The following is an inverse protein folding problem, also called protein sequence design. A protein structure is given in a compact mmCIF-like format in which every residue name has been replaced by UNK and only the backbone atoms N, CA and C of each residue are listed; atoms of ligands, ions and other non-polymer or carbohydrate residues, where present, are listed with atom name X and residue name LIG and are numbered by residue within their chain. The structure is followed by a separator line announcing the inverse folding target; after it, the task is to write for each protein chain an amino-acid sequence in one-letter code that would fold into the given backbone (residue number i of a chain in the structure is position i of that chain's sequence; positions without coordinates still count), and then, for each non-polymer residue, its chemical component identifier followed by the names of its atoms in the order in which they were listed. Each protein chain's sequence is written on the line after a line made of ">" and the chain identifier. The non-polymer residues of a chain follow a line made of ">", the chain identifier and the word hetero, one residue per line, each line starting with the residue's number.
data_IF_124566141736
#
_entry.id   IF_124566141736
#
_cell.length_a   1.000
_cell.length_b   1.000
_cell.length_c   1.000
_cell.angle_alpha   90.00
_cell.angle_beta   90.00
_cell.angle_gamma   90.00
#
_symmetry.space_group_name_H-M   'P 1'
#
loop_
_entity.id
_entity.type
_entity.pdbx_description
1 polymer ?
#
# COMPACT_ATOMS: atom_id res chain seq x y z
N UNK A 1 -23.35 17.99 10.35
CA UNK A 1 -22.46 17.36 9.38
C UNK A 1 -21.00 17.19 10.58
N UNK A 2 -20.36 16.78 11.05
CA UNK A 2 -19.09 16.58 11.87
C UNK A 2 -18.11 16.06 10.62
N UNK A 3 -16.97 16.84 10.63
CA UNK A 3 -15.61 17.26 10.24
C UNK A 3 -14.99 15.82 10.35
N UNK A 4 -15.33 15.15 11.87
CA UNK A 4 -14.48 13.81 11.76
C UNK A 4 -15.14 12.83 10.97
N UNK A 5 -16.36 12.79 10.65
CA UNK A 5 -16.79 11.47 9.60
C UNK A 5 -16.66 11.74 8.04
N UNK A 6 -16.25 13.43 7.65
CA UNK A 6 -15.95 13.04 6.42
C UNK A 6 -14.25 12.75 6.72
N UNK A 7 -13.79 12.60 7.82
CA UNK A 7 -12.37 12.47 7.98
C UNK A 7 -12.31 11.03 7.62
N UNK A 8 -12.67 10.55 8.31
CA UNK A 8 -13.27 8.81 8.57
C UNK A 8 -13.44 8.34 7.11
N UNK A 9 -14.88 8.99 6.56
CA UNK A 9 -15.16 8.44 5.52
C UNK A 9 -13.65 9.02 3.99
N UNK A 10 -12.98 9.93 3.97
CA UNK A 10 -12.20 9.79 3.03
C UNK A 10 -10.92 9.13 3.69
N UNK A 11 -10.36 8.63 4.84
CA UNK A 11 -9.35 7.26 5.37
C UNK A 11 -9.96 6.09 4.89
N UNK A 12 -11.27 5.90 4.57
CA UNK A 12 -12.12 4.51 3.65
C UNK A 12 -12.13 4.12 2.54
N UNK A 13 -12.40 6.04 1.52
CA UNK A 13 -11.90 5.54 0.44
C UNK A 13 -10.50 5.64 -0.08
N UNK A 14 -9.51 6.56 0.52
CA UNK A 14 -8.31 6.22 0.75
C UNK A 14 -7.77 4.65 0.52
N UNK A 15 -7.79 4.28 1.78
CA UNK A 15 -7.40 2.99 2.02
C UNK A 15 -7.77 1.69 0.74
N UNK A 16 -9.49 2.21 0.50
CA UNK A 16 -9.52 1.46 -0.94
C UNK A 16 -8.70 1.53 -2.43
N UNK A 17 -8.72 3.00 -2.61
CA UNK A 17 -8.05 3.32 -3.67
C UNK A 17 -6.31 2.46 -3.00
N UNK A 18 -5.78 2.71 -2.07
CA UNK A 18 -4.48 1.98 -2.09
C UNK A 18 -4.21 0.21 -2.39
N UNK A 19 -5.34 0.02 -1.53
CA UNK A 19 -5.52 -1.36 -2.42
C UNK A 19 -6.23 -1.72 -3.58
N UNK A 20 -6.21 -1.15 -4.06
CA UNK A 20 -6.49 -1.09 -5.81
C UNK A 20 -5.50 -1.12 -6.48
N UNK A 21 -4.77 0.06 -6.20
CA UNK A 21 -3.14 0.43 -6.57
C UNK A 21 -2.27 -0.45 -6.66
N UNK A 22 -2.38 -0.62 -5.73
CA UNK A 22 -0.89 -1.92 -4.96
C UNK A 22 -1.51 -3.55 -5.87
N UNK A 23 -2.60 -4.07 -5.49
CA UNK A 23 -2.83 -5.16 -6.45
C UNK A 23 -1.86 -5.32 -7.69
N UNK A 24 -2.02 -4.87 -8.66
CA UNK A 24 -0.70 -4.88 -9.67
C UNK A 24 0.40 -5.17 -9.15
N UNK A 25 0.86 -4.44 -8.16
CA UNK A 25 1.99 -4.66 -7.57
C UNK A 25 2.85 -5.24 -6.98
N UNK A 26 1.74 -5.87 -6.46
CA UNK A 26 1.77 -7.38 -5.79
C UNK A 26 2.12 -8.33 -6.35
N UNK A 27 1.20 -8.61 -6.94
CA UNK A 27 1.30 -9.65 -7.89
C UNK A 27 2.37 -9.65 -8.83
N UNK A 28 3.09 -8.82 -9.50
CA UNK A 28 4.41 -8.34 -10.25
C UNK A 28 5.31 -9.07 -9.04
N UNK A 29 5.33 -8.28 -8.15
CA UNK A 29 6.43 -8.75 -6.36
C UNK A 29 6.69 -10.26 -6.32
N UNK A 30 5.41 -10.90 -6.46
CA UNK A 30 5.16 -12.28 -6.67
C UNK A 30 5.79 -13.23 -7.16
N UNK A 31 5.49 -12.44 -8.89
CA UNK A 31 6.13 -13.03 -9.88
C UNK A 31 7.54 -13.35 -9.56
N UNK A 32 8.24 -11.66 -9.36
CA UNK A 32 9.72 -12.15 -8.50
C UNK A 32 10.26 -12.71 -7.77
N UNK A 33 9.57 -12.63 -7.01
CA UNK A 33 9.77 -13.46 -5.63
C UNK A 33 9.87 -14.97 -5.85
N UNK A 34 8.66 -15.59 -7.20
CA UNK A 34 8.64 -16.90 -7.27
C UNK A 34 10.50 -17.39 -8.03
N UNK A 35 10.77 -16.44 -9.72
CA UNK A 35 11.76 -16.43 -9.93
C UNK A 35 12.87 -16.50 -8.97
N UNK A 36 12.78 -15.76 -8.34
CA UNK A 36 14.39 -15.78 -7.17
C UNK A 36 14.02 -17.15 -6.81
N UNK A 37 13.31 -17.66 -5.73
CA UNK A 37 13.57 -19.03 -5.47
C UNK A 37 13.94 -19.78 -6.17
N UNK A 38 13.16 -20.19 -7.76
CA UNK A 38 13.84 -21.00 -8.46
C UNK A 38 15.03 -20.81 -9.29
N UNK A 39 15.54 -19.47 -9.22
CA UNK A 39 17.18 -19.54 -9.60
C UNK A 39 17.95 -19.02 -8.42
N UNK A 40 17.86 -19.50 -7.38
CA UNK A 40 18.58 -19.27 -5.84
C UNK A 40 19.13 -18.35 -5.88
N UNK A 41 18.76 -17.18 -6.14
CA UNK A 41 18.52 -15.69 -5.97
C UNK A 41 18.33 -15.06 -4.68
N UNK A 42 18.63 -14.07 -3.51
CA UNK A 42 18.51 -13.77 -2.73
C UNK A 42 16.90 -12.69 -2.58
N UNK A 43 16.36 -13.09 -2.29
CA UNK A 43 15.18 -12.33 -2.32
C UNK A 43 14.79 -11.22 -1.11
N UNK A 44 15.57 -11.10 -0.61
CA UNK A 44 15.61 -9.94 0.68
C UNK A 44 14.97 -8.47 0.21
N UNK A 45 14.85 -7.84 -1.08
CA UNK A 45 14.81 -6.67 -1.44
C UNK A 45 13.06 -6.45 -2.07
N UNK A 46 12.73 -7.99 -2.79
CA UNK A 46 11.58 -8.30 -2.87
C UNK A 46 10.50 -8.60 -1.90
N UNK A 47 10.90 -9.05 -0.63
CA UNK A 47 10.58 -9.56 0.48
C UNK A 47 9.31 -8.21 1.50
N UNK A 48 11.23 -6.91 1.14
CA UNK A 48 10.87 -5.66 1.67
C UNK A 48 10.23 -4.77 1.01
N UNK A 49 9.54 -5.29 -0.59
CA UNK A 49 8.70 -4.64 -1.42
C UNK A 49 7.57 -4.88 -1.15
N UNK A 50 6.96 -5.99 -0.75
CA UNK A 50 5.43 -6.73 -0.60
C UNK A 50 5.55 -6.27 0.85
N UNK A 51 6.50 -5.93 1.80
CA UNK A 51 5.94 -5.71 3.20
C UNK A 51 5.58 -4.06 3.14
N UNK A 52 5.94 -2.85 2.11
CA UNK A 52 6.24 -1.77 1.95
C UNK A 52 4.40 -1.75 1.33
N UNK A 53 4.17 -2.40 0.32
CA UNK A 53 3.44 -2.87 -0.50
C UNK A 53 1.94 -3.19 0.61
N UNK A 54 1.92 -3.91 1.55
CA UNK A 54 0.86 -4.42 2.33
C UNK A 54 0.92 -3.20 3.28
N UNK A 55 1.94 -2.85 3.86
CA UNK A 55 1.96 -1.50 4.88
C UNK A 55 1.48 -0.19 4.27
N UNK A 56 1.27 0.02 3.23
CA UNK A 56 0.59 1.50 2.70
C UNK A 56 -0.44 1.53 3.07
N UNK A 57 -1.39 0.89 3.39
CA UNK A 57 -2.79 1.23 4.06
C UNK A 57 -2.42 1.46 5.25
N UNK A 58 -1.46 1.30 6.05
CA UNK A 58 -1.43 1.83 7.48
C UNK A 58 -1.12 3.22 7.53
N UNK A 59 -0.21 4.07 6.87
CA UNK A 59 -0.13 5.45 6.52
C UNK A 59 -1.47 5.91 6.95
N UNK A 60 -2.14 5.43 6.06
CA UNK A 60 -3.65 6.70 6.57
C UNK A 60 -4.46 6.51 7.92
N UNK A 61 -3.74 5.62 8.70
CA UNK A 61 -4.41 5.82 9.94
C UNK A 61 -3.82 6.67 10.88
N UNK A 62 -2.13 6.67 10.07
CA UNK A 62 -1.28 7.58 10.75
C UNK A 62 -1.19 9.35 10.04
N UNK A 63 -2.17 9.12 8.93
CA UNK A 63 -2.43 10.83 8.74
C UNK A 63 -3.38 11.72 9.58
N UNK A 64 -3.27 13.12 9.33
CA UNK A 64 -3.74 13.46 10.45
C UNK A 64 -4.91 14.91 9.77
N UNK A 65 -4.73 15.06 8.50
CA UNK A 65 -5.19 15.77 7.75
C UNK A 65 -6.04 15.35 5.68
N UNK A 66 -6.76 15.84 5.42
CA UNK A 66 -7.31 15.74 3.81
C UNK A 66 -6.52 15.85 3.07
N UNK A 67 -5.24 16.55 3.36
CA UNK A 67 -3.97 16.62 1.94
C UNK A 67 -2.97 15.47 2.01
N UNK A 68 -2.96 15.09 3.50
CA UNK A 68 -2.05 14.11 3.65
C UNK A 68 -2.57 12.66 2.73
N UNK A 69 -3.92 12.85 2.69
CA UNK A 69 -4.09 11.58 2.31
C UNK A 69 -4.58 11.32 1.12
N UNK A 70 -4.77 12.93 0.42
CA UNK A 70 -4.72 12.74 -1.16
C UNK A 70 -3.88 12.93 -1.68
N UNK A 71 -2.40 13.03 -0.83
CA UNK A 71 -1.20 13.00 -2.01
C UNK A 71 -0.59 11.46 -1.56
N UNK A 72 -1.28 10.65 -0.64
CA UNK A 72 -0.89 8.99 -0.56
C UNK A 72 -1.06 7.88 -1.83
N UNK A 73 -0.19 7.77 -2.16
CA UNK A 73 0.18 6.47 -3.10
C UNK A 73 0.78 5.29 -3.07
N UNK A 74 0.81 4.67 -3.55
CA UNK A 74 1.80 2.83 -3.44
C UNK A 74 3.52 2.77 -4.19
N UNK A 75 3.52 4.39 -4.74
CA UNK A 75 5.01 4.75 -5.44
C UNK A 75 5.71 6.37 -5.10
#
# INVERSE_FOLDING_TARGET
>A
MSITINFTKAQALTKERLRIERAPLLAAQDVLFQRALETGKDATAIIKEKQRLRDVTKLVDAATTLDALKNMGVV
#
